data_IF_028069871565
#
_entry.id   IF_028069871565
#
_cell.length_a   1.000
_cell.length_b   1.000
_cell.length_c   1.000
_cell.angle_alpha   90.00
_cell.angle_beta   90.00
_cell.angle_gamma   90.00
#
_symmetry.space_group_name_H-M   'P 1'
#
loop_
_entity.id
_entity.type
_entity.pdbx_description
1 polymer ?
#
# COMPACT_ATOMS: atom_id res chain seq x y z
N UNK A 1 4.27 12.96 4.41
CA UNK A 1 3.45 13.32 5.26
C UNK A 1 2.19 12.52 3.79
N UNK A 2 2.24 12.88 2.70
CA UNK A 2 0.53 12.37 1.94
C UNK A 2 1.51 10.90 1.55
N UNK A 3 2.45 10.77 1.52
CA UNK A 3 3.31 9.11 1.28
C UNK A 3 3.61 8.72 2.41
N UNK A 4 2.99 8.97 3.60
CA UNK A 4 3.80 8.02 4.83
C UNK A 4 2.72 7.15 4.93
N UNK A 5 1.50 6.29 4.52
CA UNK A 5 0.90 5.79 4.82
C UNK A 5 0.00 5.68 6.10
N UNK A 6 0.18 6.93 6.91
CA UNK A 6 -0.49 7.56 8.17
C UNK A 6 -1.57 8.20 7.43
N UNK A 7 -2.72 8.21 8.42
CA UNK A 7 -3.54 9.45 8.77
C UNK A 7 -3.09 10.75 8.89
N UNK A 8 -3.37 12.09 8.10
CA UNK A 8 -3.21 13.25 8.24
C UNK A 8 -3.94 13.96 9.38
N UNK A 9 -3.11 15.12 10.06
CA UNK A 9 -3.68 15.68 10.79
C UNK A 9 -4.43 17.10 9.74
N UNK A 10 -5.58 17.01 9.76
CA UNK A 10 -6.08 18.30 8.66
C UNK A 10 -6.27 19.22 9.11
N UNK A 11 -6.33 20.00 9.85
CA UNK A 11 -6.41 20.76 10.95
C UNK A 11 -4.78 21.44 10.57
N UNK A 12 -3.84 20.97 10.81
CA UNK A 12 -2.11 21.19 10.88
C UNK A 12 -2.05 21.55 9.07
N UNK A 13 -2.17 20.47 8.63
CA UNK A 13 -2.05 20.41 6.98
C UNK A 13 -2.60 21.32 6.12
N UNK A 14 -4.28 21.63 6.31
CA UNK A 14 -4.62 23.04 6.14
C UNK A 14 -3.99 24.33 6.63
N UNK A 15 -3.14 24.64 7.76
CA UNK A 15 -2.73 25.62 8.00
C UNK A 15 -1.54 25.59 7.23
N UNK A 16 -0.29 24.87 7.03
CA UNK A 16 0.36 24.53 6.35
C UNK A 16 0.29 25.00 4.73
N UNK A 17 -1.21 24.12 3.85
CA UNK A 17 -0.98 24.33 2.96
C UNK A 17 -1.19 26.09 2.18
N UNK A 18 -2.07 26.84 3.44
CA UNK A 18 -2.37 28.32 3.41
C UNK A 18 -0.99 29.16 3.58
N UNK A 19 -0.45 28.97 4.62
CA UNK A 19 0.91 29.49 4.53
C UNK A 19 1.44 29.41 3.56
N UNK A 20 1.90 28.18 2.44
CA UNK A 20 3.01 27.88 1.74
C UNK A 20 2.08 28.65 0.31
N UNK A 21 1.05 29.02 0.01
CA UNK A 21 0.17 29.48 -1.04
C UNK A 21 0.73 31.14 -0.70
N UNK A 22 0.32 31.18 0.69
CA UNK A 22 0.91 32.54 0.56
C UNK A 22 2.53 32.92 0.18
N UNK A 23 3.81 32.48 0.47
CA UNK A 23 4.61 32.25 0.68
C UNK A 23 5.01 32.17 -1.01
N UNK A 24 4.33 31.39 -2.00
CA UNK A 24 4.14 31.23 -3.38
C UNK A 24 3.64 32.29 -3.98
N UNK A 25 2.68 33.37 -3.74
CA UNK A 25 2.41 34.35 -4.60
C UNK A 25 3.16 35.15 -3.97
N UNK A 26 4.03 35.67 -3.12
CA UNK A 26 4.56 36.48 -2.50
C UNK A 26 5.85 36.38 -3.51
N UNK A 27 6.96 34.78 -3.64
CA UNK A 27 8.05 34.68 -4.60
C UNK A 27 7.73 34.62 -5.76
N UNK A 28 6.78 34.28 -6.19
CA UNK A 28 6.38 33.72 -7.72
C UNK A 28 5.29 34.67 -8.11
N UNK A 29 5.25 35.64 -7.99
CA UNK A 29 3.61 36.34 -8.63
C UNK A 29 3.65 36.60 -9.73
N UNK A 30 4.94 36.01 -11.09
CA UNK A 30 4.93 35.64 -11.97
C UNK A 30 4.62 34.68 -12.55
N UNK A 31 4.22 33.99 -11.66
CA UNK A 31 4.31 32.25 -12.42
C UNK A 31 2.34 32.22 -11.67
N UNK A 32 1.67 31.56 -12.28
CA UNK A 32 0.43 31.01 -11.76
C UNK A 32 0.74 29.89 -11.45
N UNK A 33 -0.26 29.43 -9.91
CA UNK A 33 0.24 28.14 -9.02
C UNK A 33 -0.51 26.99 -10.37
N UNK A 34 -0.17 25.50 -10.17
CA UNK A 34 -0.59 24.96 -11.60
C UNK A 34 -1.52 23.91 -10.40
N UNK A 35 -2.65 23.49 -11.65
CA UNK A 35 -3.37 22.90 -10.50
C UNK A 35 -3.46 21.70 -9.61
N UNK A 36 -2.42 21.31 -9.79
CA UNK A 36 -1.88 19.86 -8.80
C UNK A 36 -1.97 21.14 -7.29
N UNK A 37 -0.67 21.74 -7.39
CA UNK A 37 -0.42 22.57 -6.37
C UNK A 37 -1.59 23.32 -5.63
N UNK A 38 -2.26 23.85 -6.81
CA UNK A 38 -3.36 24.80 -6.06
C UNK A 38 -4.69 23.46 -5.26
N UNK A 39 -4.85 22.50 -5.86
CA UNK A 39 -6.01 21.24 -5.15
C UNK A 39 -4.79 21.08 -4.20
N UNK A 40 -3.71 20.72 -4.22
CA UNK A 40 -2.96 20.16 -3.06
C UNK A 40 -2.98 21.56 -1.47
N UNK A 41 -2.70 22.65 -1.85
CA UNK A 41 -2.72 23.49 -1.01
C UNK A 41 -4.07 24.08 -0.23
N UNK A 42 -4.87 24.30 -1.67
CA UNK A 42 -6.44 24.79 -0.97
C UNK A 42 -6.80 24.05 -0.61
N UNK A 43 -7.16 22.57 -1.71
CA UNK A 43 -8.36 21.60 -1.14
C UNK A 43 -7.71 20.46 -0.75
N UNK A 44 -6.39 20.45 -0.33
CA UNK A 44 -5.64 18.78 0.01
C UNK A 44 -6.44 18.34 1.64
N UNK A 45 -6.47 19.23 1.99
CA UNK A 45 -7.30 18.75 3.65
C UNK A 45 -8.07 18.42 3.28
N UNK A 46 -9.46 19.00 2.53
CA UNK A 46 -10.90 18.63 2.07
C UNK A 46 -10.65 17.16 2.00
N UNK A 47 -10.11 16.98 0.78
CA UNK A 47 -9.69 15.62 0.31
C UNK A 47 -9.12 14.45 1.41
N UNK A 48 -8.48 15.11 1.97
CA UNK A 48 -7.99 13.99 2.82
C UNK A 48 -8.95 13.70 4.42
N UNK A 49 -9.41 14.60 4.48
CA UNK A 49 -11.19 14.04 5.01
C UNK A 49 -12.15 13.55 4.76
N UNK A 50 -12.08 13.74 3.43
CA UNK A 50 -13.36 13.07 2.59
C UNK A 50 -13.07 11.34 2.01
N UNK A 51 -11.44 11.06 2.19
CA UNK A 51 -11.16 10.26 1.35
C UNK A 51 -11.08 8.88 2.85
N UNK A 52 -11.45 7.48 2.35
CA UNK A 52 -11.36 6.57 3.45
C UNK A 52 -9.88 6.10 3.86
N UNK A 53 -9.34 6.49 2.67
CA UNK A 53 -7.61 5.29 3.21
C UNK A 53 -6.84 6.68 3.21
N UNK A 54 -5.48 6.42 2.91
CA UNK A 54 -4.44 7.17 3.19
C UNK A 54 -3.80 7.68 1.81
N UNK A 55 -3.72 9.00 1.23
CA UNK A 55 -3.29 9.04 0.10
C UNK A 55 -2.53 8.67 -0.36
N UNK A 56 -1.45 8.15 0.27
CA UNK A 56 -0.39 7.60 -0.50
C UNK A 56 -1.11 5.72 -0.99
N UNK A 57 -1.95 5.12 0.08
CA UNK A 57 -2.46 4.02 -0.35
C UNK A 57 -3.18 3.87 -1.76
N UNK A 58 -3.65 5.49 -2.32
CA UNK A 58 -4.78 5.89 -3.09
C UNK A 58 -3.76 5.96 -4.80
N UNK A 59 -2.41 5.74 -4.38
CA UNK A 59 -1.94 6.36 -5.52
C UNK A 59 -1.92 5.50 -6.83
N UNK A 60 -1.83 6.08 -7.81
CA UNK A 60 -1.44 5.07 -9.18
C UNK A 60 0.12 4.41 -9.28
N UNK A 61 1.06 4.54 -7.85
CA UNK A 61 2.28 4.20 -8.42
C UNK A 61 2.31 2.74 -8.02
N UNK A 62 1.65 1.75 -7.31
CA UNK A 62 1.20 0.62 -7.51
C UNK A 62 0.64 0.10 -8.50
N UNK A 63 -0.21 0.63 -9.83
CA UNK A 63 -0.78 0.28 -10.89
C UNK A 63 0.48 0.64 -11.95
N UNK A 64 1.62 1.83 -12.17
CA UNK A 64 2.30 1.63 -12.86
C UNK A 64 3.43 0.68 -12.68
N UNK A 65 3.56 0.21 -11.34
CA UNK A 65 4.77 -0.68 -10.88
C UNK A 65 3.76 -1.97 -11.63
N UNK A 66 3.03 -2.05 -11.57
CA UNK A 66 2.26 -3.49 -11.64
C UNK A 66 2.23 -3.64 -13.34
N UNK A 67 1.94 -2.29 -14.11
CA UNK A 67 2.25 -2.33 -15.51
C UNK A 67 3.71 -3.31 -16.04
N UNK A 68 4.62 -2.72 -15.63
CA UNK A 68 6.24 -3.23 -15.71
C UNK A 68 6.19 -4.47 -15.29
N UNK A 69 5.44 -5.20 -14.35
CA UNK A 69 5.46 -6.50 -14.55
C UNK A 69 4.35 -7.13 -15.68
N UNK A 70 3.68 -6.55 -16.55
CA UNK A 70 3.11 -6.90 -17.29
C UNK A 70 3.95 -7.00 -18.70
N UNK A 71 4.58 -5.68 -18.72
CA UNK A 71 5.18 -6.06 -20.05
C UNK A 71 6.42 -6.98 -19.42
N UNK A 72 6.91 -7.20 -18.19
CA UNK A 72 7.81 -8.75 -18.49
C UNK A 72 6.77 -9.65 -18.44
N UNK A 73 6.44 -9.59 -18.09
CA UNK A 73 5.39 -11.55 -18.23
C UNK A 73 4.87 -11.30 -19.79
N UNK A 74 4.62 -10.19 -20.75
CA UNK A 74 4.31 -10.20 -22.00
C UNK A 74 5.52 -11.12 -22.54
N UNK A 75 6.79 -10.49 -21.84
CA UNK A 75 7.91 -10.59 -22.89
C UNK A 75 8.57 -12.07 -22.29
N UNK A 76 8.20 -13.02 -21.80
CA UNK A 76 8.78 -13.61 -21.06
C UNK A 76 8.27 -15.09 -20.87
N UNK A 77 6.61 -15.09 -20.60
CA UNK A 77 6.18 -15.85 -20.17
C UNK A 77 4.54 -16.33 -21.03
N UNK A 78 4.41 -15.27 -21.63
CA UNK A 78 3.10 -15.26 -22.34
C UNK A 78 3.44 -15.96 -23.95
N UNK A 79 3.02 -16.43 -24.71
CA UNK A 79 3.18 -17.52 -25.68
C UNK A 79 2.85 -16.72 -27.23
N UNK A 80 3.81 -16.17 -27.85
CA UNK A 80 3.42 -15.22 -29.14
C UNK A 80 2.91 -15.93 -30.44
N UNK A 81 1.89 -16.51 -30.32
CA UNK A 81 1.14 -17.24 -31.16
C UNK A 81 0.14 -16.51 -31.71
N UNK A 82 -1.03 -16.16 -30.75
CA UNK A 82 -1.93 -15.68 -31.29
C UNK A 82 -1.91 -14.36 -29.84
N UNK A 83 -2.90 -13.27 -30.29
CA UNK A 83 -3.12 -12.41 -29.08
C UNK A 83 -4.61 -12.73 -28.03
N UNK A 84 -5.11 -13.22 -28.69
CA UNK A 84 -6.32 -14.54 -27.54
C UNK A 84 -5.34 -14.67 -26.71
N UNK A 85 -4.23 -15.83 -27.20
CA UNK A 85 -3.24 -16.88 -26.06
C UNK A 85 -2.47 -15.91 -25.09
N UNK A 86 -1.95 -14.76 -25.80
CA UNK A 86 -1.07 -13.73 -24.91
C UNK A 86 -1.92 -12.97 -24.09
N UNK A 87 -3.48 -12.53 -24.25
CA UNK A 87 -4.16 -11.81 -23.47
C UNK A 87 -4.22 -12.90 -22.52
N UNK A 88 -4.51 -14.08 -22.49
CA UNK A 88 -4.98 -15.54 -21.56
C UNK A 88 -3.89 -15.58 -20.49
N UNK A 89 -2.31 -15.61 -21.10
CA UNK A 89 -1.48 -15.90 -20.53
C UNK A 89 -0.93 -15.05 -19.59
N UNK A 90 -1.23 -13.46 -20.10
CA UNK A 90 -1.41 -12.29 -19.10
C UNK A 90 -2.10 -12.21 -18.00
N UNK A 91 -3.25 -12.47 -18.45
CA UNK A 91 -4.20 -12.90 -17.65
C UNK A 91 -4.07 -13.64 -16.16
N UNK A 92 -4.04 -15.00 -16.31
CA UNK A 92 -3.27 -16.21 -15.42
C UNK A 92 -2.19 -15.66 -14.77
N UNK A 93 -1.31 -14.53 -14.92
CA UNK A 93 0.06 -14.53 -14.36
C UNK A 93 -0.17 -13.72 -13.65
N UNK A 94 -1.36 -12.65 -14.08
CA UNK A 94 -1.43 -11.64 -13.04
C UNK A 94 -2.28 -11.78 -11.91
N UNK A 95 -3.42 -13.04 -12.17
CA UNK A 95 -3.91 -13.72 -10.89
C UNK A 95 -3.33 -14.43 -9.97
N UNK A 96 -2.10 -15.41 -10.61
CA UNK A 96 -1.31 -16.05 -9.78
C UNK A 96 -0.51 -14.97 -9.00
N UNK A 97 0.09 -13.88 -9.35
CA UNK A 97 1.12 -13.08 -8.53
C UNK A 97 -0.07 -12.03 -7.68
N UNK A 98 -1.61 -12.08 -8.03
CA UNK A 98 -2.18 -11.15 -7.02
C UNK A 98 -3.22 -12.10 -5.88
N UNK A 99 -2.78 -12.94 -5.82
CA UNK A 99 -3.98 -13.97 -5.25
C UNK A 99 -2.90 -14.24 -4.04
N UNK A 100 -4.39 -13.52 -2.59
CA UNK A 100 -3.72 -13.31 -1.57
C UNK A 100 -2.75 -14.56 -0.81
N UNK A 101 -3.55 -15.97 -0.88
CA UNK A 101 -2.93 -16.80 -0.38
C UNK A 101 -1.53 -17.80 -0.49
N UNK A 102 -1.47 -17.30 -1.71
CA UNK A 102 -0.10 -17.58 -2.65
C UNK A 102 1.16 -16.52 -2.31
N UNK A 103 0.79 -15.55 -1.77
CA UNK A 103 1.62 -14.22 -1.95
C UNK A 103 2.25 -14.81 -0.33
N UNK A 104 1.13 -14.86 0.75
CA UNK A 104 1.69 -15.18 1.83
C UNK A 104 2.52 -16.20 2.08
N UNK A 105 2.03 -17.29 1.57
CA UNK A 105 2.96 -18.93 1.57
C UNK A 105 4.43 -18.01 0.83
N UNK A 106 4.29 -17.33 -0.66
CA UNK A 106 5.68 -17.35 -1.41
C UNK A 106 6.56 -16.01 -0.34
N UNK A 107 5.56 -14.85 -0.16
CA UNK A 107 6.35 -13.65 0.69
C UNK A 107 7.74 -13.81 1.52
N UNK A 108 7.70 -15.05 2.87
CA UNK A 108 8.92 -14.84 3.26
C UNK A 108 10.12 -15.39 2.78
N UNK A 109 9.75 -16.17 1.59
CA UNK A 109 11.00 -16.63 0.38
C UNK A 109 11.34 -15.98 -0.57
N UNK A 110 10.66 -14.59 -0.81
CA UNK A 110 11.08 -13.38 -1.75
C UNK A 110 12.09 -12.77 -0.95
N UNK A 111 13.00 -13.28 -0.19
CA UNK A 111 14.54 -12.54 0.49
C UNK A 111 14.11 -11.32 0.53
N UNK A 112 12.72 -10.05 0.13
CA UNK A 112 13.16 -9.17 0.14
C UNK A 112 13.65 -8.45 1.46
N UNK A 113 15.11 -8.16 1.94
CA UNK A 113 15.25 -7.19 2.93
C UNK A 113 13.97 -5.75 3.05
N UNK A 114 13.64 -5.61 4.17
CA UNK A 114 12.64 -4.53 4.11
C UNK A 114 13.59 -3.56 4.43
N UNK A 115 13.67 -2.41 3.17
CA UNK A 115 14.47 -1.38 3.42
C UNK A 115 14.17 -0.51 4.76
N UNK A 116 15.31 -0.69 6.12
CA UNK A 116 14.91 -0.11 7.34
C UNK A 116 13.86 1.63 6.41
N UNK A 117 12.90 1.63 7.52
CA UNK A 117 12.13 2.57 7.58
C UNK A 117 13.12 3.84 7.17
N UNK A 118 13.25 5.11 6.27
CA UNK A 118 13.68 5.94 5.75
C UNK A 118 13.20 6.92 6.85
N UNK A 119 13.57 7.42 8.57
CA UNK A 119 13.24 8.54 8.97
C UNK A 119 12.71 10.19 8.59
N UNK A 120 11.34 9.90 8.85
CA UNK A 120 10.59 11.24 8.09
C UNK A 120 11.23 12.53 8.56
N UNK A 121 11.21 13.62 7.75
CA UNK A 121 11.79 14.91 8.12
C UNK A 121 10.87 15.27 9.44
N UNK A 122 11.59 16.24 10.35
CA UNK A 122 11.15 16.47 11.49
C UNK A 122 9.82 17.28 11.11
N UNK A 123 9.79 18.09 9.88
CA UNK A 123 8.21 18.94 10.26
C UNK A 123 7.08 18.37 9.39
N UNK A 124 7.63 16.93 9.01
CA UNK A 124 6.67 16.34 8.30
C UNK A 124 6.25 15.24 10.02
N UNK A 125 6.29 15.07 10.92
CA UNK A 125 6.07 14.04 11.54
C UNK A 125 4.86 15.26 12.57
N UNK A 126 4.71 16.37 12.51
CA UNK A 126 4.02 17.13 13.23
C UNK A 126 2.39 17.40 12.23
N UNK A 127 2.54 16.89 11.18
CA UNK A 127 1.64 16.71 10.17
C UNK A 127 0.81 15.59 10.11
N UNK A 128 1.44 14.13 10.67
CA UNK A 128 0.82 13.34 11.04
C UNK A 128 -0.04 13.13 12.01
N UNK A 129 -1.25 12.35 12.07
CA UNK A 129 -2.03 12.51 13.57
C UNK A 129 -1.13 11.17 13.89
N UNK A 130 -0.51 11.33 15.00
CA UNK A 130 0.22 10.24 15.62
C UNK A 130 -0.95 9.00 16.62
N UNK A 131 -1.24 8.16 15.81
CA UNK A 131 -1.59 7.71 17.00
C UNK A 131 -0.96 7.22 17.98
N UNK A 132 -1.29 7.72 18.91
CA UNK A 132 -0.61 7.20 20.27
C UNK A 132 -0.89 5.79 20.20
N UNK A 133 -0.01 4.87 20.52
CA UNK A 133 -0.89 3.44 20.70
C UNK A 133 -1.86 3.71 21.50
N UNK A 134 -3.02 3.07 20.75
CA UNK A 134 -4.30 3.00 21.65
C UNK A 134 -3.96 1.55 22.31
N UNK A 135 -3.72 1.58 23.37
CA UNK A 135 -3.53 0.05 24.07
C UNK A 135 -4.77 -0.65 23.54
N UNK A 136 -4.57 -1.41 22.57
CA UNK A 136 -5.34 -2.98 22.44
C UNK A 136 -5.16 -3.66 23.20
N UNK A 137 -5.74 -3.35 24.24
CA UNK A 137 -6.36 -4.14 25.47
C UNK A 137 -6.32 -5.81 24.86
N UNK A 138 -4.76 -6.17 25.51
CA UNK A 138 -4.81 -7.85 25.74
C UNK A 138 -4.03 -8.15 26.51
N UNK A 139 -4.41 -8.18 28.18
CA UNK A 139 -3.90 -8.34 29.34
C UNK A 139 -2.98 -9.75 28.88
N UNK A 140 -2.34 -10.06 28.19
CA UNK A 140 -1.51 -11.38 27.79
C UNK A 140 0.18 -10.70 26.46
N UNK A 141 0.90 -11.61 27.34
CA UNK A 141 2.06 -11.09 26.42
C UNK A 141 1.93 -11.74 25.02
N UNK A 142 3.72 -11.67 24.34
CA UNK A 142 3.28 -12.29 23.22
C UNK A 142 3.83 -14.07 22.51
N UNK A 143 3.27 -14.78 23.40
CA UNK A 143 3.49 -16.05 24.00
C UNK A 143 2.61 -16.85 23.10
N UNK A 144 1.32 -16.35 22.22
CA UNK A 144 0.37 -17.47 21.34
C UNK A 144 0.03 -16.70 20.58
N UNK A 145 0.83 -15.88 19.47
CA UNK A 145 0.43 -16.05 17.60
C UNK A 145 0.76 -17.65 17.31
N UNK A 146 -0.67 -18.25 17.02
CA UNK A 146 0.11 -19.40 16.02
C UNK A 146 0.74 -19.04 14.49
N UNK A 147 1.23 -19.18 14.43
CA UNK A 147 2.02 -18.88 12.73
C UNK A 147 1.84 -20.34 12.16
N UNK A 148 1.22 -19.22 10.82
CA UNK A 148 0.33 -19.68 9.69
C UNK A 148 1.52 -21.49 9.53
N UNK A 149 2.92 -21.66 9.92
CA UNK A 149 2.87 -23.07 9.86
C UNK A 149 2.29 -24.29 10.77
N UNK A 150 1.83 -23.63 11.95
CA UNK A 150 1.42 -24.76 12.62
C UNK A 150 0.21 -25.28 12.25
N UNK A 151 -0.41 -24.30 11.21
CA UNK A 151 -1.67 -24.43 10.58
C UNK A 151 -1.89 -25.03 9.14
N UNK A 152 -0.95 -24.96 9.11
CA UNK A 152 -0.30 -26.06 7.72
C UNK A 152 -0.63 -27.39 8.02
N UNK A 153 0.34 -27.30 9.14
CA UNK A 153 0.76 -28.73 9.86
C UNK A 153 -0.48 -29.27 9.94
N UNK A 154 -1.53 -28.51 10.81
CA UNK A 154 -2.45 -29.37 11.29
C UNK A 154 -3.19 -29.39 10.25
N UNK A 155 -3.68 -28.57 8.97
CA UNK A 155 -4.22 -29.06 8.12
C UNK A 155 -3.80 -30.22 7.21
N UNK A 156 -2.48 -29.91 7.03
CA UNK A 156 -1.81 -31.46 6.50
C UNK A 156 -1.97 -32.53 7.08
N UNK A 157 -1.50 -32.58 8.61
CA UNK A 157 -1.95 -33.75 9.49
C UNK A 157 -3.37 -34.35 9.43
N UNK A 158 -4.29 -33.31 9.51
CA UNK A 158 -5.65 -33.47 9.24
C UNK A 158 -6.39 -34.20 7.62
N UNK A 159 -5.53 -33.63 6.59
CA UNK A 159 -6.00 -34.32 5.28
C UNK A 159 -5.23 -35.60 5.48
N UNK A 160 -4.00 -36.19 6.05
CA UNK A 160 -3.27 -36.97 6.20
C UNK A 160 -3.76 -38.29 6.96
N UNK A 161 -4.84 -37.92 7.90
CA UNK A 161 -5.65 -38.66 8.81
C UNK A 161 -7.27 -38.76 8.69
N UNK A 162 -7.40 -38.99 6.92
CA UNK A 162 -8.49 -39.64 6.54
C UNK A 162 -9.98 -39.61 7.27
N UNK A 163 -10.31 -38.19 8.05
CA UNK A 163 -11.52 -37.42 8.99
C UNK A 163 -12.41 -36.56 7.92
N UNK A 164 -11.63 -36.18 6.59
CA UNK A 164 -12.95 -35.49 6.00
C UNK A 164 -13.50 -36.10 5.15
N UNK A 165 -14.89 -36.69 6.22
CA UNK A 165 -16.11 -36.64 5.05
C UNK A 165 -17.05 -35.48 4.98
N UNK A 166 -16.66 -35.49 3.67
CA UNK A 166 -17.66 -34.35 4.00
C UNK A 166 -19.16 -34.65 3.56
N UNK A 167 -20.26 -34.01 4.58
CA UNK A 167 -21.44 -34.03 4.42
C UNK A 167 -22.24 -33.11 3.73
#
# INVERSE_FOLDING_TARGET
ALNSGHSINTVAFRKLGLETAKIHVDVYLWFPMPQSIHRLFIHGADIAELCPVTMGESSEEAIESSHKCSIWALNHHSRSNSYKNMTTDMGHNRLIKTEPFLNDIITPYRGKEFKADKQLPHGALGLIKASMPIDTLTPNGPDNIEYPRDIIVKLFNAFESKDFQIK
#
